data_IF_092326891295
#
_entry.id   IF_092326891295
#
_cell.length_a   1.000
_cell.length_b   1.000
_cell.length_c   1.000
_cell.angle_alpha   90.00
_cell.angle_beta   90.00
_cell.angle_gamma   90.00
#
_symmetry.space_group_name_H-M   'P 1'
#
loop_
_entity.id
_entity.type
_entity.pdbx_description
1 polymer ?
#
# COMPACT_ATOMS: atom_id res chain seq x y z
N UNK A 1 13.63 -1.92 19.53
CA UNK A 1 13.18 -3.43 19.03
C UNK A 1 11.48 -3.31 19.45
N UNK A 2 11.06 -3.35 17.87
CA UNK A 2 9.18 -3.07 17.82
C UNK A 2 8.51 -4.67 18.42
N UNK A 3 7.98 -4.91 19.18
CA UNK A 3 7.09 -5.92 19.31
C UNK A 3 6.25 -6.53 18.32
N UNK A 4 6.45 -7.40 17.71
CA UNK A 4 5.69 -7.95 16.65
C UNK A 4 4.72 -9.22 17.20
N UNK A 5 4.45 -9.58 18.34
CA UNK A 5 3.91 -10.92 18.97
C UNK A 5 2.48 -10.51 18.46
N UNK A 6 1.85 -9.29 18.35
CA UNK A 6 0.45 -9.06 18.14
C UNK A 6 0.04 -9.80 16.55
N UNK A 7 0.87 -9.05 15.40
CA UNK A 7 1.16 -9.98 13.98
C UNK A 7 1.31 -10.82 13.84
N UNK A 8 2.22 -11.67 14.78
CA UNK A 8 2.76 -13.26 14.68
C UNK A 8 1.36 -13.59 14.78
N UNK A 9 0.07 -13.27 15.96
CA UNK A 9 -0.95 -14.31 16.37
C UNK A 9 -1.41 -13.98 15.28
N UNK A 10 -1.62 -12.74 14.87
CA UNK A 10 -3.31 -12.89 13.76
C UNK A 10 -2.51 -13.53 12.90
N UNK A 11 -1.22 -13.50 12.27
CA UNK A 11 -0.87 -14.35 11.28
C UNK A 11 -0.77 -15.59 11.31
N UNK A 12 -1.09 -16.29 12.27
CA UNK A 12 -0.48 -17.99 12.88
C UNK A 12 0.93 -18.41 12.70
N UNK A 13 2.38 -17.06 12.29
CA UNK A 13 3.27 -17.18 12.03
C UNK A 13 4.40 -16.54 12.88
N UNK A 14 5.26 -17.12 12.79
CA UNK A 14 6.47 -16.30 13.15
C UNK A 14 7.43 -15.38 12.33
N UNK A 15 7.64 -14.24 12.98
CA UNK A 15 7.94 -13.03 12.07
C UNK A 15 9.37 -12.98 12.10
N UNK A 16 10.52 -13.52 11.53
CA UNK A 16 11.74 -13.66 12.04
C UNK A 16 12.81 -11.87 11.86
N UNK A 17 11.74 -11.06 10.99
CA UNK A 17 12.46 -9.74 10.56
C UNK A 17 10.98 -9.36 9.19
N UNK A 18 11.49 -7.64 9.53
CA UNK A 18 10.81 -6.89 8.95
C UNK A 18 12.02 -5.90 8.29
N UNK A 19 11.84 -5.89 7.01
CA UNK A 19 13.25 -5.37 6.39
C UNK A 19 12.20 -4.09 5.69
N UNK A 20 12.70 -2.78 6.23
CA UNK A 20 12.93 -1.54 5.76
C UNK A 20 12.90 -0.87 4.31
N UNK A 21 12.68 0.04 3.97
CA UNK A 21 13.05 1.23 2.77
C UNK A 21 14.48 1.61 3.30
N UNK A 22 14.87 1.65 4.53
CA UNK A 22 16.42 1.68 4.91
C UNK A 22 17.51 0.40 4.48
N UNK A 23 17.02 -0.30 4.85
CA UNK A 23 17.26 -1.51 3.28
C UNK A 23 17.39 -1.70 2.39
N UNK A 24 16.59 -1.99 2.43
CA UNK A 24 15.82 -1.75 0.70
C UNK A 24 15.94 -0.93 -0.57
N UNK A 25 16.02 0.28 0.43
CA UNK A 25 16.10 1.83 -0.52
C UNK A 25 17.44 2.17 -0.96
N UNK A 26 18.57 1.44 -0.62
CA UNK A 26 19.63 1.19 -1.41
C UNK A 26 20.17 1.16 -3.04
N UNK A 27 19.23 0.33 -2.78
CA UNK A 27 19.54 0.12 -5.06
C UNK A 27 17.99 -0.60 -5.18
N UNK A 28 17.44 -0.49 -6.46
CA UNK A 28 16.74 -1.02 -7.26
C UNK A 28 16.36 -2.22 -6.68
N UNK A 29 14.73 -2.78 -6.61
CA UNK A 29 14.42 -4.07 -6.37
C UNK A 29 13.08 -4.06 -6.87
N UNK A 30 13.44 -6.03 -7.26
CA UNK A 30 12.12 -6.68 -7.47
C UNK A 30 11.34 -7.74 -6.27
N UNK A 31 9.68 -7.71 -6.14
CA UNK A 31 9.60 -8.77 -5.51
C UNK A 31 8.64 -9.46 -6.31
N UNK A 32 8.97 -10.68 -6.44
CA UNK A 32 8.34 -11.95 -7.01
C UNK A 32 7.79 -12.76 -6.02
N UNK A 33 6.18 -12.65 -6.11
CA UNK A 33 5.53 -13.17 -5.35
C UNK A 33 5.12 -14.49 -5.90
N UNK A 34 4.99 -15.09 -7.19
CA UNK A 34 4.74 -16.77 -7.51
C UNK A 34 6.10 -16.76 -6.83
N UNK A 35 7.45 -16.71 -7.22
CA UNK A 35 8.27 -17.47 -6.41
C UNK A 35 8.86 -17.54 -5.25
N UNK A 36 8.49 -15.81 -4.65
CA UNK A 36 9.04 -15.51 -3.40
C UNK A 36 9.86 -15.08 -3.03
N UNK A 37 10.48 -14.39 -4.15
CA UNK A 37 12.04 -13.71 -4.53
C UNK A 37 12.00 -12.35 -4.17
N UNK A 38 13.21 -12.13 -4.01
CA UNK A 38 13.06 -10.74 -3.74
C UNK A 38 14.84 -10.25 -4.30
N UNK A 39 15.30 -9.67 -5.31
CA UNK A 39 16.17 -9.40 -6.18
C UNK A 39 16.64 -7.89 -6.13
N UNK A 40 18.18 -7.57 -5.86
CA UNK A 40 18.30 -6.43 -5.98
C UNK A 40 18.97 -5.96 -7.70
N UNK A 41 18.52 -4.99 -7.94
CA UNK A 41 19.67 -4.72 -9.30
C UNK A 41 18.44 -3.84 -9.97
N UNK A 42 19.09 -3.98 -11.46
CA UNK A 42 17.96 -3.16 -12.67
C UNK A 42 16.47 -3.61 -12.43
N UNK A 43 15.82 -3.00 -12.69
CA UNK A 43 14.35 -3.94 -12.59
C UNK A 43 13.40 -3.36 -13.98
N UNK A 44 12.94 -4.49 -14.50
CA UNK A 44 12.59 -4.72 -15.93
C UNK A 44 11.17 -3.54 -15.91
N UNK A 45 10.95 -2.90 -17.05
CA UNK A 45 10.08 -2.10 -17.27
C UNK A 45 9.03 -2.82 -18.27
N UNK A 46 7.82 -2.92 -17.32
CA UNK A 46 6.61 -3.11 -18.13
C UNK A 46 5.27 -2.51 -18.48
N UNK A 47 4.63 -2.64 -19.04
CA UNK A 47 3.36 -1.73 -19.67
C UNK A 47 2.82 -1.41 -18.41
N UNK A 48 2.48 -1.86 -16.96
CA UNK A 48 2.16 -1.44 -16.07
C UNK A 48 3.05 -0.46 -15.42
N UNK A 49 3.16 0.90 -15.39
CA UNK A 49 3.88 1.38 -14.27
C UNK A 49 3.29 2.89 -13.50
N UNK A 50 4.39 3.28 -12.64
CA UNK A 50 3.71 4.36 -12.29
C UNK A 50 4.96 5.23 -11.61
N UNK A 51 4.89 6.49 -11.78
CA UNK A 51 5.85 6.95 -10.82
C UNK A 51 5.87 7.38 -9.85
N UNK A 52 6.64 7.17 -8.39
CA UNK A 52 5.97 7.81 -7.38
C UNK A 52 7.05 9.33 -6.66
N UNK A 53 6.88 9.64 -5.77
CA UNK A 53 6.99 10.89 -5.25
C UNK A 53 8.63 11.43 -4.66
N UNK A 54 9.10 12.05 -5.22
CA UNK A 54 10.76 12.02 -4.65
C UNK A 54 10.93 12.63 -3.25
N UNK A 55 10.06 13.59 -3.30
CA UNK A 55 10.38 14.37 -2.08
C UNK A 55 9.19 14.18 -0.45
N UNK A 56 9.53 13.09 -0.20
CA UNK A 56 9.01 12.19 0.57
C UNK A 56 10.09 10.53 0.94
N UNK A 57 10.47 10.33 2.87
CA UNK A 57 11.48 9.29 2.36
C UNK A 57 10.49 7.58 2.25
N UNK A 58 9.25 8.05 1.78
CA UNK A 58 8.57 6.65 1.34
C UNK A 58 7.97 6.95 -0.03
N UNK A 59 7.53 5.74 -0.56
CA UNK A 59 7.11 5.51 -1.74
C UNK A 59 5.52 5.75 -2.21
N UNK A 60 5.69 7.12 -2.27
CA UNK A 60 4.30 7.37 -2.51
C UNK A 60 3.57 7.70 -4.14
N UNK A 61 2.50 7.16 -4.24
CA UNK A 61 2.14 6.78 -6.04
C UNK A 61 0.52 7.73 -5.99
N UNK A 62 0.44 8.48 -7.01
CA UNK A 62 -0.94 9.31 -7.53
C UNK A 62 -1.97 7.95 -8.00
N UNK A 63 -3.11 7.79 -6.89
CA UNK A 63 -4.33 6.76 -7.87
C UNK A 63 -5.63 7.90 -7.93
N UNK A 64 -6.00 6.84 -8.41
CA UNK A 64 -7.61 7.43 -8.70
C UNK A 64 -8.38 6.71 -8.66
N UNK A 65 -9.13 6.88 -7.67
CA UNK A 65 -10.49 6.19 -6.32
C UNK A 65 -11.19 7.04 -7.25
N UNK A 66 -12.37 6.17 -8.00
CA UNK A 66 -13.60 6.68 -8.62
C UNK A 66 -13.27 7.67 -9.78
N UNK A 67 -13.16 9.34 -9.16
CA UNK A 67 -13.29 10.68 -9.66
C UNK A 67 -12.44 11.64 -9.39
N UNK A 68 -11.78 11.09 -7.98
CA UNK A 68 -10.42 11.82 -6.83
C UNK A 68 -9.30 10.95 -7.04
N UNK A 69 -8.28 11.83 -7.22
CA UNK A 69 -6.86 11.68 -7.00
C UNK A 69 -6.23 11.16 -6.02
N UNK A 70 -5.72 10.70 -5.13
CA UNK A 70 -5.16 10.29 -3.86
C UNK A 70 -3.87 9.89 -3.92
N UNK A 71 -3.12 10.50 -3.04
CA UNK A 71 -1.74 9.67 -2.45
C UNK A 71 -1.56 8.89 -1.52
N UNK A 72 -1.10 7.43 -2.05
CA UNK A 72 -0.74 6.53 -1.74
C UNK A 72 0.42 5.91 -1.17
N UNK A 73 1.16 5.72 0.35
CA UNK A 73 2.36 5.18 0.45
C UNK A 73 1.57 3.93 0.22
N UNK A 74 3.06 3.10 -0.70
CA UNK A 74 2.89 1.94 -0.95
C UNK A 74 3.68 0.99 0.20
N UNK A 75 2.85 -0.05 0.48
CA UNK A 75 2.92 -0.82 1.54
C UNK A 75 2.57 -2.06 1.12
N UNK A 76 3.88 -2.88 1.22
CA UNK A 76 3.96 -4.52 0.74
C UNK A 76 3.46 -5.27 2.33
N UNK A 77 3.12 -4.85 3.27
CA UNK A 77 3.01 -6.20 3.93
C UNK A 77 1.35 -5.47 4.48
N UNK A 78 0.58 -4.37 3.75
CA UNK A 78 -0.67 -4.11 3.98
C UNK A 78 -1.23 -5.24 3.53
N UNK A 79 -2.77 -5.59 4.40
CA UNK A 79 -3.15 -6.99 3.51
C UNK A 79 -4.33 -5.94 2.47
N UNK A 80 -4.52 -5.10 2.70
CA UNK A 80 -6.19 -4.23 2.05
C UNK A 80 -5.66 -2.73 1.78
N UNK A 81 -6.30 -2.02 0.94
CA UNK A 81 -6.37 -0.52 0.76
C UNK A 81 -6.78 0.00 2.31
N UNK A 82 -5.67 0.59 2.84
CA UNK A 82 -6.52 1.82 3.33
C UNK A 82 -5.93 3.41 3.59
N UNK A 83 -7.14 3.97 3.79
CA UNK A 83 -7.51 5.21 3.45
C UNK A 83 -7.56 5.66 4.77
N UNK A 84 -7.00 6.88 5.00
CA UNK A 84 -7.36 8.10 6.48
C UNK A 84 -8.87 8.75 6.62
N UNK A 85 -9.01 8.69 7.32
CA UNK A 85 -10.75 9.67 7.45
C UNK A 85 -10.35 10.81 7.63
N UNK A 86 -9.39 11.53 8.10
CA UNK A 86 -8.92 12.94 8.09
C UNK A 86 -8.56 13.86 7.07
N UNK A 87 -8.15 12.78 5.97
CA UNK A 87 -7.34 12.84 4.55
C UNK A 87 -8.96 12.59 3.34
N UNK A 88 -9.98 12.23 3.96
CA UNK A 88 -11.08 11.95 3.04
C UNK A 88 -12.05 12.88 3.39
N UNK A 89 -11.78 13.96 2.51
CA UNK A 89 -12.95 15.33 2.10
C UNK A 89 -14.02 14.66 1.81
N UNK A 90 -15.51 14.55 2.29
CA UNK A 90 -16.38 13.51 1.58
C UNK A 90 -16.61 12.69 1.69
N UNK A 91 -15.88 11.73 2.31
CA UNK A 91 -16.05 9.96 2.66
C UNK A 91 -16.89 9.50 2.38
N UNK A 92 -18.20 10.05 2.60
CA UNK A 92 -19.40 9.70 2.53
C UNK A 92 -19.97 8.52 1.06
N UNK A 93 -19.72 8.98 0.33
CA UNK A 93 -19.30 8.54 -1.37
C UNK A 93 -18.69 6.88 -1.10
N UNK A 94 -17.79 6.79 -0.29
CA UNK A 94 -16.64 5.58 -0.10
C UNK A 94 -17.64 5.08 0.59
N UNK A 95 -17.87 5.67 1.75
CA UNK A 95 -18.07 4.90 3.31
C UNK A 95 -19.74 4.24 3.32
N UNK A 96 -20.01 3.05 2.12
CA UNK A 96 -21.17 1.93 1.96
C UNK A 96 -20.85 0.84 2.53
N UNK A 97 -19.59 1.13 3.58
CA UNK A 97 -19.47 -0.52 4.22
C UNK A 97 -19.60 -0.97 5.44
N UNK A 98 -19.51 -1.55 6.26
CA UNK A 98 -19.72 -2.11 7.62
C UNK A 98 -18.06 -1.54 8.54
N UNK A 99 -18.78 -1.25 9.68
CA UNK A 99 -17.61 -1.36 10.65
C UNK A 99 -17.21 -2.39 11.02
N UNK A 100 -16.01 -2.77 10.77
CA UNK A 100 -14.86 -4.08 11.55
C UNK A 100 -13.88 -2.75 12.53
N UNK A 101 -13.29 -4.41 13.00
CA UNK A 101 -11.90 -4.42 14.03
C UNK A 101 -10.90 -4.58 13.47
N UNK A 102 -9.96 -4.13 13.14
CA UNK A 102 -8.68 -4.87 12.44
C UNK A 102 -7.40 -4.72 13.46
N UNK A 103 -6.74 -4.86 13.14
CA UNK A 103 -4.93 -5.34 14.02
C UNK A 103 -3.99 -5.11 13.34
N UNK A 104 -3.16 -3.75 13.57
CA UNK A 104 -1.96 -3.40 12.98
C UNK A 104 -0.46 -3.70 14.11
N UNK A 105 0.68 -3.20 13.66
CA UNK A 105 1.74 -3.32 14.85
C UNK A 105 1.48 -2.13 15.73
N UNK A 106 0.87 -1.09 15.71
CA UNK A 106 0.22 -0.39 17.13
C UNK A 106 -1.10 -0.57 17.50
N UNK A 107 -1.40 -1.97 17.50
CA UNK A 107 -2.63 -2.69 18.12
C UNK A 107 -4.40 -2.73 17.12
N UNK A 108 -5.22 -2.94 18.32
CA UNK A 108 -6.37 -3.19 17.84
C UNK A 108 -7.08 -1.55 17.41
N UNK A 109 -7.84 -1.57 15.69
CA UNK A 109 -8.26 0.05 15.75
C UNK A 109 -9.35 0.08 14.74
N UNK A 110 -10.48 0.42 15.07
CA UNK A 110 -11.63 0.79 14.02
C UNK A 110 -11.51 0.72 12.68
N UNK A 111 -12.14 0.18 11.81
CA UNK A 111 -12.14 0.32 10.18
C UNK A 111 -13.63 -0.10 9.54
N UNK A 112 -13.70 0.63 8.60
CA UNK A 112 -15.39 0.96 7.90
C UNK A 112 -14.86 0.46 6.31
N UNK A 113 -15.38 -1.08 6.15
CA UNK A 113 -15.04 -1.65 4.88
C UNK A 113 -15.55 -1.01 3.83
N UNK A 114 -14.96 -0.76 2.76
CA UNK A 114 -15.23 0.20 1.63
C UNK A 114 -15.27 -0.64 0.17
N UNK A 115 -16.06 -0.92 -0.70
CA UNK A 115 -15.72 -1.10 -1.93
C UNK A 115 -16.05 -0.23 -2.93
N UNK A 116 -14.34 -0.21 -3.58
CA UNK A 116 -14.33 1.44 -4.85
C UNK A 116 -14.22 0.54 -6.09
N UNK A 117 -15.23 1.28 -6.90
CA UNK A 117 -15.63 0.24 -8.32
C UNK A 117 -14.95 0.57 -9.03
N UNK A 118 -14.07 2.03 -8.92
CA UNK A 118 -12.95 2.27 -10.01
C UNK A 118 -11.87 2.59 -9.55
N UNK A 119 -10.97 1.87 -9.45
CA UNK A 119 -9.78 2.48 -9.35
C UNK A 119 -8.70 1.99 -10.19
N UNK A 120 -7.83 3.33 -10.68
CA UNK A 120 -6.56 2.99 -11.33
C UNK A 120 -5.43 3.65 -10.93
N UNK A 121 -4.44 3.33 -11.43
CA UNK A 121 -3.33 3.37 -11.00
C UNK A 121 -2.05 3.55 -12.45
N UNK A 122 -1.96 5.25 -12.41
CA UNK A 122 -1.19 5.37 -13.73
C UNK A 122 -2.00 5.06 -14.90
N UNK A 123 -1.57 4.60 -15.73
CA UNK A 123 -2.26 4.16 -17.15
C UNK A 123 -3.05 3.26 -16.96
N UNK A 124 -3.22 2.29 -15.96
CA UNK A 124 -3.68 0.62 -16.02
C UNK A 124 -5.01 1.15 -15.19
N UNK A 125 -5.97 0.37 -15.46
CA UNK A 125 -7.46 0.14 -14.47
C UNK A 125 -7.03 -1.20 -13.40
N UNK A 126 -7.13 -1.25 -12.57
CA UNK A 126 -7.27 -2.44 -11.57
C UNK A 126 -8.39 -2.84 -11.25
N UNK A 127 -10.07 -2.30 -11.66
CA UNK A 127 -11.14 -2.68 -11.35
C UNK A 127 -11.34 -2.97 -9.81
N UNK A 128 -12.50 -2.96 -9.34
CA UNK A 128 -12.91 -2.56 -8.03
C UNK A 128 -11.89 -3.34 -7.17
N UNK A 129 -11.82 -2.35 -6.29
CA UNK A 129 -10.55 -2.76 -4.83
C UNK A 129 -11.89 -2.27 -3.48
N UNK A 130 -11.63 -3.58 -2.53
CA UNK A 130 -11.84 -3.64 -1.45
C UNK A 130 -10.46 -3.06 -0.21
N UNK A 131 -10.84 -1.91 0.61
CA UNK A 131 -10.35 -1.46 1.23
C UNK A 131 -11.10 -1.16 2.46
N UNK A 132 -10.29 -0.08 3.29
CA UNK A 132 -10.92 0.25 4.88
C UNK A 132 -10.70 1.23 5.05
N UNK A 133 -11.67 2.11 5.36
CA UNK A 133 -11.62 3.74 6.05
C UNK A 133 -10.68 3.79 7.69
N UNK A 134 -10.05 4.31 7.55
CA UNK A 134 -9.59 3.86 9.36
C UNK A 134 -10.04 5.29 9.95
N UNK A 135 -10.29 5.30 11.19
CA UNK A 135 -10.39 6.85 12.14
C UNK A 135 -8.84 7.06 12.34
N UNK A 136 -7.99 7.70 11.83
CA UNK A 136 -6.74 8.29 12.31
C UNK A 136 -6.80 9.35 13.38
N UNK A 137 -5.92 9.41 14.35
CA UNK A 137 -5.88 9.83 15.76
C UNK A 137 -5.70 11.40 15.59
N UNK A 138 -4.91 11.75 14.82
CA UNK A 138 -4.32 13.08 14.42
C UNK A 138 -3.37 12.93 13.06
N UNK A 139 -3.45 14.39 12.62
CA UNK A 139 -2.41 14.46 11.03
C UNK A 139 -0.93 14.57 11.77
N UNK A 140 -0.32 13.47 11.59
CA UNK A 140 1.10 12.80 12.27
C UNK A 140 2.33 13.77 11.35
N UNK A 141 2.18 14.50 10.43
CA UNK A 141 2.95 15.02 8.95
C UNK A 141 2.86 14.00 8.15
N UNK A 142 1.67 12.65 8.39
CA UNK A 142 1.71 12.07 6.58
C UNK A 142 1.00 12.49 5.55
N UNK A 143 1.96 12.48 4.59
CA UNK A 143 1.55 13.77 3.59
C UNK A 143 1.19 12.70 2.81
N UNK A 144 0.27 11.62 2.80
CA UNK A 144 0.02 10.66 1.95
C UNK A 144 -1.82 10.37 2.76
N UNK A 145 -2.78 9.93 1.83
CA UNK A 145 -4.16 10.02 2.02
C UNK A 145 -4.21 8.47 2.47
N UNK A 146 -3.26 7.63 2.36
CA UNK A 146 -3.78 6.07 2.47
C UNK A 146 -2.45 5.43 2.40
N UNK A 147 -2.77 3.92 2.44
CA UNK A 147 -1.51 3.12 2.18
C UNK A 147 -2.65 2.39 1.37
N UNK A 148 -1.58 2.44 0.09
CA UNK A 148 -1.88 0.79 -0.89
C UNK A 148 -1.58 -0.17 -1.17
N UNK A 149 -2.15 -1.37 -0.64
CA UNK A 149 -1.72 -2.74 -0.62
C UNK A 149 -1.33 -3.38 -1.88
N UNK A 150 -0.16 -3.72 -1.73
CA UNK A 150 0.58 -4.36 -3.29
C UNK A 150 -0.10 -5.67 -3.27
N UNK A 151 -0.38 -6.38 -1.89
CA UNK A 151 -1.25 -7.88 -1.88
C UNK A 151 -2.50 -7.70 -2.14
N UNK A 152 -3.25 -6.77 -1.90
CA UNK A 152 -4.49 -6.11 -2.54
C UNK A 152 -5.03 -6.24 -4.12
N UNK A 153 -3.58 -5.93 -4.87
CA UNK A 153 -3.76 -5.47 -6.19
C UNK A 153 -3.22 -7.07 -6.76
N UNK A 154 -3.09 -8.08 -6.31
CA UNK A 154 -3.11 -10.14 -6.78
C UNK A 154 -1.79 -9.87 -7.83
N UNK A 155 -0.71 -9.11 -7.74
CA UNK A 155 0.36 -9.29 -8.26
C UNK A 155 1.18 -10.44 -8.34
N UNK A 156 1.71 -10.87 -9.46
CA UNK A 156 2.62 -11.59 -9.66
C UNK A 156 4.08 -11.33 -9.52
N UNK A 157 4.46 -9.84 -10.10
CA UNK A 157 6.11 -9.09 -9.80
C UNK A 157 5.84 -7.80 -9.19
N UNK A 158 6.38 -7.24 -8.67
CA UNK A 158 6.30 -5.70 -8.52
C UNK A 158 8.29 -5.32 -8.70
N UNK A 159 8.25 -4.37 -9.26
CA UNK A 159 9.55 -3.79 -9.18
C UNK A 159 9.77 -2.53 -8.77
N UNK A 160 10.72 -2.01 -8.23
CA UNK A 160 10.76 -0.73 -7.69
C UNK A 160 12.40 0.30 -8.06
N UNK A 161 11.99 0.63 -9.41
CA UNK A 161 13.27 1.68 -10.06
C UNK A 161 13.71 2.89 -9.61
N UNK A 162 14.48 2.69 -8.45
CA UNK A 162 14.70 3.57 -7.52
C UNK A 162 15.47 5.08 -8.12
N UNK A 163 16.15 4.87 -9.25
CA UNK A 163 16.70 5.58 -10.32
C UNK A 163 16.11 6.33 -10.99
N UNK A 164 14.80 5.97 -11.67
CA UNK A 164 13.72 6.13 -12.72
C UNK A 164 12.54 6.72 -11.61
N UNK A 165 12.62 6.45 -10.21
CA UNK A 165 11.42 7.21 -9.33
C UNK A 165 10.39 5.71 -10.25
N UNK A 166 10.30 4.87 -10.40
CA UNK A 166 9.27 4.29 -10.87
C UNK A 166 9.04 3.14 -10.01
N UNK A 167 7.85 2.75 -10.07
CA UNK A 167 7.15 1.28 -9.86
C UNK A 167 6.81 0.49 -11.41
N UNK A 168 6.97 -0.75 -11.26
CA UNK A 168 6.20 -1.39 -12.11
C UNK A 168 5.93 -2.88 -12.12
N UNK A 169 4.51 -3.29 -12.69
CA UNK A 169 4.19 -4.77 -12.03
C UNK A 169 3.55 -5.17 -13.34
N UNK A 170 3.59 -6.67 -12.82
CA UNK A 170 2.79 -8.11 -13.52
C UNK A 170 1.86 -8.61 -12.95
N UNK A 171 0.69 -8.66 -13.43
CA UNK A 171 -0.31 -9.54 -12.88
C UNK A 171 -0.80 -10.88 -13.05
#
# INVERSE_FOLDING_TARGET
MQDLSSIEKTLGRRIDAVVGLDVLGKNSFSIDYRTKRLRFGPVERTRSTVSFETNTPFIVVEARLLDRAVRLMVDTGASALMLFQSRLKDANSLLAGRAAKATNVGGNFQRQSVLISETRLGKEELGPLTGFVVADQRDEGRDFDGLLSVRGLHLEEIGFDLEKHEISWRK
#
